data_IF_344910273359
#
_entry.id   IF_344910273359
#
_cell.length_a   1.000
_cell.length_b   1.000
_cell.length_c   1.000
_cell.angle_alpha   90.00
_cell.angle_beta   90.00
_cell.angle_gamma   90.00
#
_symmetry.space_group_name_H-M   'P 1'
#
loop_
_entity.id
_entity.type
_entity.pdbx_description
1 polymer ?
#
# COMPACT_ATOMS: atom_id res chain seq x y z
N UNK A 1 -34.72 -41.41 2.48
CA UNK A 1 -33.57 -40.42 2.02
C UNK A 1 -33.27 -39.94 0.83
N UNK A 2 -33.41 -38.43 0.92
CA UNK A 2 -32.44 -38.12 -0.20
C UNK A 2 -31.08 -38.38 -0.23
N UNK A 3 -30.03 -38.56 -1.41
CA UNK A 3 -28.77 -38.41 -2.17
C UNK A 3 -28.23 -37.70 -1.40
N UNK A 4 -26.90 -37.39 -0.76
CA UNK A 4 -26.22 -36.61 -0.33
C UNK A 4 -25.88 -35.51 -1.75
N UNK A 5 -26.15 -34.45 -1.66
CA UNK A 5 -25.65 -33.23 -2.92
C UNK A 5 -24.46 -33.92 -3.58
N UNK A 6 -23.80 -33.86 -4.48
CA UNK A 6 -23.20 -34.29 -5.39
C UNK A 6 -22.32 -33.05 -5.70
N UNK A 7 -21.68 -33.12 -4.96
CA UNK A 7 -20.41 -31.80 -4.76
C UNK A 7 -19.07 -32.10 -6.29
N UNK A 8 -19.76 -31.30 -7.15
CA UNK A 8 -19.09 -31.47 -8.58
C UNK A 8 -18.30 -30.25 -8.72
N UNK A 9 -18.14 -29.42 -7.41
CA UNK A 9 -17.49 -27.86 -7.34
C UNK A 9 -16.03 -28.61 -6.40
N UNK A 10 -14.93 -28.37 -6.93
CA UNK A 10 -13.92 -28.52 -6.10
C UNK A 10 -13.93 -27.56 -4.91
N UNK A 11 -13.68 -27.70 -3.77
CA UNK A 11 -14.10 -27.04 -2.51
C UNK A 11 -12.78 -25.99 -2.41
N UNK A 12 -13.59 -24.59 -2.75
CA UNK A 12 -12.96 -23.14 -3.28
C UNK A 12 -11.69 -22.66 -1.77
N UNK A 13 -10.78 -21.94 -1.94
CA UNK A 13 -9.79 -21.97 -0.94
C UNK A 13 -10.83 -21.14 0.62
N UNK A 14 -10.23 -21.44 1.56
CA UNK A 14 -11.28 -21.21 2.66
C UNK A 14 -10.68 -21.14 3.86
N UNK A 15 -10.59 -19.89 4.34
CA UNK A 15 -9.99 -19.47 5.90
C UNK A 15 -10.74 -19.93 7.05
N UNK A 16 -10.66 -20.74 7.67
CA UNK A 16 -11.02 -20.85 9.18
C UNK A 16 -10.52 -20.33 10.03
N UNK A 17 -11.37 -19.85 11.19
CA UNK A 17 -10.40 -18.77 12.41
C UNK A 17 -10.88 -19.92 14.10
N UNK A 18 -9.93 -20.06 14.22
CA UNK A 18 -10.08 -20.57 15.95
C UNK A 18 -9.90 -19.55 16.78
N UNK A 19 -10.70 -20.08 18.16
CA UNK A 19 -10.71 -19.63 19.26
C UNK A 19 -10.70 -17.58 18.58
N UNK A 20 -11.17 -17.60 17.59
CA UNK A 20 -11.44 -15.76 17.45
C UNK A 20 -12.44 -15.05 18.72
N UNK A 21 -12.00 -13.92 19.68
CA UNK A 21 -12.79 -13.40 20.10
C UNK A 21 -13.88 -12.57 19.76
N UNK A 22 -15.14 -12.87 20.34
CA UNK A 22 -16.12 -11.63 20.04
C UNK A 22 -16.11 -10.25 20.39
N UNK A 23 -16.69 -9.54 19.42
CA UNK A 23 -16.30 -8.18 19.26
C UNK A 23 -15.02 -7.42 18.84
N UNK A 24 -13.83 -8.36 18.11
CA UNK A 24 -12.62 -8.11 18.32
C UNK A 24 -13.05 -7.72 16.64
N UNK A 25 -12.29 -6.53 15.98
CA UNK A 25 -11.67 -6.43 14.50
C UNK A 25 -11.26 -7.00 13.94
N UNK A 26 -11.62 -7.82 12.23
CA UNK A 26 -11.32 -8.74 11.41
C UNK A 26 -11.31 -8.02 10.28
N UNK A 27 -10.52 -8.06 9.45
CA UNK A 27 -10.16 -7.19 7.80
C UNK A 27 -9.81 -8.73 7.43
N UNK A 28 -10.27 -8.67 6.04
CA UNK A 28 -9.25 -9.40 5.19
C UNK A 28 -9.18 -8.82 3.48
N UNK A 29 -7.83 -8.15 3.09
CA UNK A 29 -8.35 -7.32 2.10
C UNK A 29 -9.09 -5.85 2.13
N UNK A 30 -9.71 -5.28 1.88
CA UNK A 30 -11.11 -4.39 1.34
C UNK A 30 -12.16 -4.80 2.38
N UNK A 31 -12.14 -5.89 2.66
CA UNK A 31 -13.14 -6.33 3.69
C UNK A 31 -12.96 -6.28 4.91
N UNK A 32 -13.51 -5.20 5.85
CA UNK A 32 -13.45 -4.92 7.42
C UNK A 32 -14.78 -5.62 7.74
N UNK A 33 -14.74 -5.95 9.43
CA UNK A 33 -16.01 -6.59 9.80
C UNK A 33 -16.05 -6.64 11.41
N UNK A 34 -17.08 -6.75 12.65
CA UNK A 34 -16.73 -7.21 13.74
C UNK A 34 -17.05 -8.35 14.03
N UNK A 35 -16.06 -9.49 14.26
CA UNK A 35 -16.37 -10.75 15.04
C UNK A 35 -17.42 -10.87 15.91
N UNK A 36 -18.23 -12.29 15.35
CA UNK A 36 -19.54 -12.88 16.14
C UNK A 36 -18.89 -13.81 16.61
N UNK A 37 -19.72 -14.97 17.74
CA UNK A 37 -19.74 -15.85 17.70
C UNK A 37 -19.85 -16.81 16.25
N UNK A 38 -20.74 -16.41 15.50
CA UNK A 38 -21.08 -17.21 14.46
C UNK A 38 -20.26 -17.27 13.45
N UNK A 39 -18.96 -16.37 13.42
CA UNK A 39 -18.20 -16.13 12.19
C UNK A 39 -17.23 -17.52 12.74
N UNK A 40 -16.82 -18.23 11.67
CA UNK A 40 -15.95 -19.39 12.02
C UNK A 40 -14.77 -19.02 10.40
N UNK A 41 -15.01 -18.35 9.38
CA UNK A 41 -14.17 -18.50 8.25
C UNK A 41 -14.58 -17.72 7.41
N UNK A 42 -14.02 -17.71 6.52
CA UNK A 42 -14.13 -16.97 5.02
C UNK A 42 -13.77 -17.46 3.84
N UNK A 43 -14.65 -17.95 2.47
CA UNK A 43 -14.74 -18.99 1.90
C UNK A 43 -14.51 -18.48 0.36
N UNK A 44 -14.08 -19.20 -0.83
CA UNK A 44 -14.08 -18.29 -1.69
C UNK A 44 -13.33 -17.38 -2.55
N UNK A 45 -12.35 -17.52 -1.44
CA UNK A 45 -11.03 -16.60 -1.98
C UNK A 45 -10.67 -17.00 -3.17
N UNK A 46 -10.21 -16.01 -4.32
CA UNK A 46 -9.71 -16.33 -5.68
C UNK A 46 -8.00 -16.36 -5.25
N UNK A 47 -7.50 -16.83 -6.20
CA UNK A 47 -5.97 -16.65 -6.46
C UNK A 47 -5.54 -15.71 -6.36
N UNK A 48 -4.66 -15.16 -6.02
CA UNK A 48 -3.42 -14.03 -5.59
C UNK A 48 -2.92 -13.77 -3.95
N UNK A 49 -2.50 -12.61 -4.04
CA UNK A 49 -1.99 -12.23 -2.72
C UNK A 49 -3.41 -11.80 -1.82
N UNK A 50 -3.42 -12.20 -0.35
CA UNK A 50 -4.14 -11.48 0.25
C UNK A 50 -3.61 -10.70 1.63
N UNK A 51 -4.20 -10.33 2.06
CA UNK A 51 -4.06 -9.68 3.38
C UNK A 51 -5.05 -9.60 4.73
N UNK A 52 -4.26 -10.19 5.74
CA UNK A 52 -5.54 -11.04 6.61
C UNK A 52 -5.10 -10.22 8.08
N UNK A 53 -6.00 -9.15 8.51
CA UNK A 53 -6.11 -8.61 9.69
C UNK A 53 -6.71 -8.24 10.98
N UNK A 54 -6.30 -7.90 11.82
CA UNK A 54 -6.97 -8.20 12.95
C UNK A 54 -6.60 -7.12 14.13
N UNK A 55 -7.62 -7.11 15.12
CA UNK A 55 -7.05 -6.00 16.19
C UNK A 55 -8.19 -6.51 17.39
N UNK A 56 -7.82 -6.43 18.86
CA UNK A 56 -9.04 -6.78 19.89
C UNK A 56 -9.83 -5.43 19.92
N UNK A 57 -9.91 -4.65 19.57
CA UNK A 57 -10.41 -4.09 19.53
C UNK A 57 -11.04 -2.93 18.12
N UNK A 58 -11.75 -2.31 17.48
CA UNK A 58 -11.79 -1.72 16.46
C UNK A 58 -11.51 -0.64 16.75
N UNK A 59 -11.47 0.30 17.85
CA UNK A 59 -11.19 1.70 18.03
C UNK A 59 -9.56 2.30 18.48
N UNK A 60 -8.88 1.17 19.28
CA UNK A 60 -7.86 2.17 20.07
C UNK A 60 -6.98 0.80 20.29
N UNK A 61 -6.89 -0.45 19.11
CA UNK A 61 -5.84 -1.16 19.68
C UNK A 61 -5.04 -1.60 17.99
N UNK A 62 -3.79 -1.92 18.80
CA UNK A 62 -2.82 -1.82 17.79
C UNK A 62 -3.33 -3.10 16.32
N UNK A 63 -2.88 -2.68 15.69
CA UNK A 63 -3.54 -3.88 14.45
C UNK A 63 -2.47 -4.88 13.32
N UNK A 64 -2.90 -5.77 13.90
CA UNK A 64 -1.76 -6.59 13.32
C UNK A 64 -2.33 -7.71 12.29
N UNK A 65 -1.59 -7.77 11.12
CA UNK A 65 -1.88 -8.49 9.61
C UNK A 65 -0.61 -9.07 9.21
N UNK A 66 -1.09 -10.28 8.33
CA UNK A 66 -0.33 -11.59 7.34
C UNK A 66 -0.98 -11.38 6.34
N UNK A 67 0.15 -11.02 5.57
CA UNK A 67 0.26 -11.28 4.07
C UNK A 67 0.60 -12.54 4.12
N UNK A 68 -0.40 -12.95 2.57
CA UNK A 68 0.14 -15.13 2.13
C UNK A 68 -0.85 -15.00 0.77
N UNK A 69 -0.61 -16.22 0.04
CA UNK A 69 -0.75 -15.82 -1.26
C UNK A 69 -1.35 -17.28 -1.29
N UNK A 70 -2.44 -17.23 -2.10
CA UNK A 70 -3.59 -18.45 -2.73
C UNK A 70 -2.74 -18.63 -4.26
N UNK A 71 -2.42 -19.45 -4.34
CA UNK A 71 -2.28 -20.29 -5.78
C UNK A 71 -3.67 -20.53 -6.40
N UNK A 72 -3.37 -20.13 -8.06
CA UNK A 72 -4.42 -20.73 -8.51
C UNK A 72 -4.41 -22.03 -8.98
N UNK A 73 -6.00 -22.51 -8.86
CA UNK A 73 -6.21 -23.79 -8.59
C UNK A 73 -5.72 -24.92 -9.80
N UNK A 74 -4.56 -25.83 -9.54
CA UNK A 74 -4.11 -26.83 -10.00
C UNK A 74 -5.24 -27.30 -10.90
N UNK A 75 -4.90 -27.76 -12.85
CA UNK A 75 -6.00 -28.59 -13.24
C UNK A 75 -5.57 -29.92 -12.70
N UNK A 76 -6.75 -30.99 -12.14
CA UNK A 76 -6.37 -32.05 -11.62
C UNK A 76 -6.05 -32.90 -13.02
N UNK A 77 -4.80 -33.42 -12.25
CA UNK A 77 -4.21 -34.55 -13.19
C UNK A 77 -5.16 -35.32 -13.22
N UNK A 78 -5.26 -36.48 -14.57
CA UNK A 78 -6.52 -37.73 -14.63
C UNK A 78 -6.30 -38.57 -13.17
N UNK A 79 -7.65 -38.21 -12.50
CA UNK A 79 -7.36 -39.33 -10.94
C UNK A 79 -6.95 -38.63 -9.81
N UNK A 80 -6.61 -37.23 -9.94
CA UNK A 80 -5.62 -36.43 -8.65
C UNK A 80 -7.33 -35.77 -7.46
N UNK A 81 -7.84 -35.99 -6.67
CA UNK A 81 -8.72 -35.43 -5.89
C UNK A 81 -8.24 -33.70 -5.65
N UNK A 82 -9.07 -33.22 -6.12
CA UNK A 82 -9.17 -31.38 -5.65
C UNK A 82 -8.37 -31.47 -4.20
N UNK A 83 -7.01 -31.02 -3.81
CA UNK A 83 -7.18 -30.34 -2.74
C UNK A 83 -7.58 -29.15 -2.35
N UNK A 84 -8.74 -29.73 -1.43
CA UNK A 84 -9.54 -28.33 -0.90
C UNK A 84 -8.44 -27.82 0.13
N UNK A 85 -7.99 -26.69 -0.08
CA UNK A 85 -7.58 -26.06 0.86
C UNK A 85 -7.59 -24.97 1.86
N UNK A 86 -8.11 -25.73 3.09
CA UNK A 86 -8.21 -25.14 4.05
C UNK A 86 -7.01 -24.36 4.49
N UNK A 87 -7.48 -23.35 5.13
CA UNK A 87 -6.30 -22.36 5.49
C UNK A 87 -6.57 -21.99 7.30
N UNK A 88 -6.24 -23.01 8.01
CA UNK A 88 -6.63 -22.49 9.56
C UNK A 88 -5.69 -21.20 9.83
N UNK A 89 -6.43 -20.25 11.13
CA UNK A 89 -5.96 -19.29 11.56
C UNK A 89 -6.15 -19.71 12.84
N UNK A 90 -5.45 -19.21 13.78
CA UNK A 90 -5.97 -19.00 15.18
C UNK A 90 -5.43 -18.05 16.10
N UNK A 91 -6.32 -17.48 16.60
CA UNK A 91 -6.34 -15.82 17.35
C UNK A 91 -4.99 -16.38 18.64
N UNK A 92 -4.36 -15.31 19.04
CA UNK A 92 -3.31 -15.57 19.68
C UNK A 92 -3.71 -14.75 20.86
N UNK A 93 -4.32 -14.86 22.19
CA UNK A 93 -4.56 -13.51 23.12
C UNK A 93 -3.66 -13.21 23.88
N UNK A 94 -1.85 -13.64 23.76
CA UNK A 94 -0.97 -13.32 24.38
C UNK A 94 -0.80 -11.85 23.34
N UNK A 95 -0.18 -11.81 21.66
CA UNK A 95 0.30 -11.32 20.90
C UNK A 95 -1.20 -9.94 20.13
N UNK A 96 -2.71 -10.30 20.22
CA UNK A 96 -3.77 -10.02 20.36
C UNK A 96 -3.95 -10.05 18.76
N UNK A 97 -3.53 -11.02 18.10
CA UNK A 97 -3.56 -10.83 16.79
C UNK A 97 -4.13 -12.60 16.59
N UNK A 98 -4.50 -12.43 14.93
CA UNK A 98 -4.64 -13.94 14.13
C UNK A 98 -3.36 -14.23 13.53
N UNK A 99 -2.73 -15.64 14.08
CA UNK A 99 -1.45 -16.28 13.52
C UNK A 99 -1.62 -17.68 12.38
N UNK A 100 -1.05 -17.51 11.63
CA UNK A 100 -0.97 -19.13 10.90
C UNK A 100 -0.77 -20.05 11.67
N UNK A 101 -1.94 -21.08 11.60
CA UNK A 101 -1.67 -22.07 12.29
C UNK A 101 -1.03 -23.37 11.35
N UNK A 102 0.10 -23.97 11.33
CA UNK A 102 0.55 -24.99 10.47
C UNK A 102 -0.69 -26.05 10.48
N UNK A 103 -0.60 -26.54 9.27
CA UNK A 103 -1.32 -27.91 9.01
C UNK A 103 -1.33 -28.50 10.19
N UNK A 104 -2.89 -29.03 10.77
CA UNK A 104 -3.29 -30.07 10.95
C UNK A 104 -2.88 -31.52 10.18
N UNK A 105 -2.02 -32.01 10.56
CA UNK A 105 -1.64 -33.27 9.55
C UNK A 105 -3.19 -34.03 9.38
N UNK A 106 -4.22 -33.57 10.28
CA UNK A 106 -5.40 -34.37 10.18
C UNK A 106 -6.06 -33.67 9.35
N UNK A 107 -6.03 -34.13 7.67
CA UNK A 107 -6.70 -33.70 6.91
C UNK A 107 -8.43 -33.98 7.36
N UNK A 108 -8.55 -34.71 7.72
CA UNK A 108 -9.53 -35.67 8.54
C UNK A 108 -10.47 -34.37 9.07
N UNK A 109 -9.64 -34.27 10.26
CA UNK A 109 -10.18 -32.99 11.71
C UNK A 109 -10.58 -31.81 10.62
N UNK A 110 -9.52 -31.82 9.38
CA UNK A 110 -10.30 -30.20 9.16
C UNK A 110 -11.17 -30.03 8.11
N UNK A 111 -11.46 -31.21 7.03
CA UNK A 111 -12.52 -31.54 6.13
C UNK A 111 -13.61 -31.80 6.86
N UNK A 112 -13.76 -32.83 8.21
CA UNK A 112 -14.68 -32.85 9.38
C UNK A 112 -15.47 -31.72 9.98
N UNK A 113 -14.22 -30.80 10.13
CA UNK A 113 -14.97 -29.23 10.63
C UNK A 113 -15.47 -28.48 9.35
N UNK A 114 -14.86 -28.99 8.23
CA UNK A 114 -15.67 -28.02 6.85
C UNK A 114 -16.87 -28.75 6.69
N UNK A 115 -17.27 -30.02 7.00
CA UNK A 115 -18.65 -30.65 6.56
C UNK A 115 -19.10 -29.62 8.07
N UNK A 116 -19.31 -29.25 8.69
CA UNK A 116 -19.79 -28.85 9.89
C UNK A 116 -20.41 -27.67 10.28
N UNK A 117 -19.43 -26.63 9.41
CA UNK A 117 -18.98 -25.23 9.32
C UNK A 117 -19.22 -24.78 7.98
N UNK A 118 -19.79 -25.53 7.00
CA UNK A 118 -20.44 -25.00 5.62
C UNK A 118 -21.19 -24.83 5.55
N UNK A 119 -22.46 -24.88 6.14
CA UNK A 119 -23.52 -24.03 6.08
C UNK A 119 -23.83 -22.80 7.27
N UNK A 120 -23.41 -22.76 8.05
CA UNK A 120 -23.68 -21.92 8.85
C UNK A 120 -22.51 -20.98 9.63
N UNK A 121 -20.96 -20.79 8.98
CA UNK A 121 -20.33 -19.76 10.09
C UNK A 121 -18.98 -19.52 8.85
N UNK A 122 -19.30 -19.65 7.64
CA UNK A 122 -18.65 -19.01 6.51
C UNK A 122 -19.13 -17.66 6.01
N UNK A 123 -18.38 -16.83 6.08
CA UNK A 123 -18.45 -15.71 5.15
C UNK A 123 -17.79 -16.19 3.52
N UNK A 124 -18.63 -15.35 2.75
CA UNK A 124 -18.74 -15.86 1.26
C UNK A 124 -17.52 -14.28 0.91
N UNK A 125 -16.51 -14.23 0.54
CA UNK A 125 -15.55 -13.24 0.24
C UNK A 125 -16.00 -12.62 -1.40
N UNK A 126 -17.31 -13.38 -2.21
CA UNK A 126 -17.17 -13.13 -3.17
C UNK A 126 -18.60 -12.50 -3.03
N UNK A 127 -19.21 -12.28 -2.16
CA UNK A 127 -20.36 -11.14 -1.83
C UNK A 127 -20.04 -9.85 -1.36
N UNK A 128 -20.73 -9.26 -1.93
CA UNK A 128 -20.44 -7.65 -1.53
C UNK A 128 -21.53 -7.65 -0.32
N UNK A 129 -20.49 -7.72 0.56
CA UNK A 129 -21.02 -7.78 2.18
C UNK A 129 -21.42 -5.99 2.18
N UNK A 130 -22.36 -5.22 2.13
CA UNK A 130 -23.25 -4.07 2.55
C UNK A 130 -22.85 -2.82 1.98
N UNK A 131 -21.60 -2.89 0.65
CA UNK A 131 -21.23 -1.77 -0.19
C UNK A 131 -22.02 -1.64 -1.13
N UNK A 132 -22.48 -0.05 -1.33
CA UNK A 132 -23.50 0.19 -2.39
C UNK A 132 -23.48 0.32 -3.95
N UNK A 133 -22.56 -0.08 -3.94
CA UNK A 133 -21.90 -0.08 -5.30
C UNK A 133 -21.17 -1.24 -6.15
N UNK A 134 -21.65 -1.65 -6.95
CA UNK A 134 -21.77 -2.84 -7.98
C UNK A 134 -20.11 -3.60 -8.12
N UNK A 135 -19.16 -2.85 -7.56
CA UNK A 135 -17.75 -3.75 -7.91
C UNK A 135 -17.68 -5.00 -7.56
N UNK A 136 -16.70 -5.56 -8.19
CA UNK A 136 -16.47 -6.86 -7.61
C UNK A 136 -15.13 -6.52 -6.75
N UNK A 137 -15.65 -6.63 -5.52
CA UNK A 137 -14.39 -6.60 -4.72
C UNK A 137 -12.99 -7.15 -5.08
N UNK A 138 -12.89 -8.23 -5.52
CA UNK A 138 -12.03 -9.10 -5.53
C UNK A 138 -11.44 -9.06 -7.35
N UNK A 139 -12.06 -7.98 -8.23
CA UNK A 139 -10.90 -7.31 -9.18
C UNK A 139 -10.38 -6.01 -8.56
N UNK A 140 -10.99 -5.43 -7.71
CA UNK A 140 -10.39 -4.03 -7.32
C UNK A 140 -9.34 -4.38 -5.99
N UNK A 141 -9.20 -5.65 -5.73
CA UNK A 141 -8.26 -6.12 -4.60
C UNK A 141 -7.19 -6.65 -5.87
N UNK A 142 -6.81 -6.75 -6.96
CA UNK A 142 -6.30 -7.38 -7.90
C UNK A 142 -5.63 -6.32 -7.86
N UNK A 143 -5.86 -5.45 -8.79
CA UNK A 143 -5.97 -4.20 -9.18
C UNK A 143 -4.45 -3.30 -8.50
N UNK A 144 -4.98 -3.23 -7.04
CA UNK A 144 -4.02 -3.05 -5.60
C UNK A 144 -2.66 -3.92 -5.51
N UNK A 145 -2.93 -4.89 -5.67
CA UNK A 145 -1.50 -5.81 -5.38
C UNK A 145 -1.29 -6.42 -6.79
N UNK A 146 -1.64 -6.00 -7.97
CA UNK A 146 -0.73 -6.59 -8.95
C UNK A 146 0.83 -6.72 -9.04
N UNK A 147 1.31 -5.58 -8.40
CA UNK A 147 3.02 -5.60 -8.12
C UNK A 147 3.12 -6.31 -6.99
N UNK A 148 2.82 -6.56 -6.29
CA UNK A 148 3.35 -7.26 -4.98
C UNK A 148 3.67 -8.42 -5.38
N UNK A 149 5.00 -9.15 -4.66
CA UNK A 149 5.15 -10.22 -4.79
C UNK A 149 6.23 -10.68 -3.58
N UNK A 150 6.80 -12.14 -3.64
CA UNK A 150 7.37 -12.90 -2.41
C UNK A 150 8.42 -12.03 -2.65
N UNK A 151 9.30 -11.65 -3.53
CA UNK A 151 10.22 -10.82 -3.26
C UNK A 151 10.84 -9.64 -2.58
N UNK A 152 9.44 -8.75 -3.01
CA UNK A 152 9.33 -7.31 -2.41
C UNK A 152 8.99 -7.49 -1.06
N UNK A 153 7.79 -8.71 -0.68
CA UNK A 153 7.45 -8.83 0.67
C UNK A 153 8.37 -9.65 1.75
N UNK A 154 9.73 -10.21 0.95
CA UNK A 154 10.68 -10.61 1.63
C UNK A 154 11.25 -9.93 1.77
N UNK A 155 11.70 -8.52 0.89
CA UNK A 155 12.76 -7.94 1.63
C UNK A 155 12.21 -7.09 2.27
N UNK A 156 10.89 -6.17 2.42
CA UNK A 156 10.41 -5.40 3.17
C UNK A 156 10.18 -6.06 3.97
N UNK A 157 9.10 -7.04 4.59
CA UNK A 157 9.04 -7.83 5.65
C UNK A 157 9.27 -9.15 6.17
N UNK A 158 10.03 -9.44 5.60
CA UNK A 158 10.59 -10.92 5.41
C UNK A 158 10.08 -12.06 6.23
N UNK A 159 10.17 -12.99 5.38
CA UNK A 159 9.15 -14.28 5.92
C UNK A 159 8.91 -14.66 7.07
N UNK A 160 7.56 -14.96 7.74
CA UNK A 160 7.95 -15.07 8.64
C UNK A 160 7.09 -16.88 8.57
N UNK A 161 7.85 -17.80 9.09
CA UNK A 161 7.81 -19.48 9.42
C UNK A 161 6.33 -19.75 10.12
N UNK A 162 5.38 -20.48 9.54
CA UNK A 162 4.47 -21.14 10.51
C UNK A 162 4.90 -22.02 11.64
N UNK A 163 4.13 -21.78 12.22
CA UNK A 163 4.55 -22.49 13.55
C UNK A 163 3.50 -23.50 13.69
N UNK A 164 3.62 -24.86 14.56
CA UNK A 164 2.43 -25.46 15.29
C UNK A 164 2.19 -25.08 16.45
N UNK A 165 0.97 -25.77 17.15
CA UNK A 165 0.30 -25.94 18.14
C UNK A 165 1.37 -25.98 19.66
N UNK A 166 2.62 -26.65 19.37
CA UNK A 166 3.49 -27.06 19.97
C UNK A 166 4.89 -25.92 20.08
N UNK A 167 4.45 -24.63 18.71
CA UNK A 167 6.05 -23.65 18.58
C UNK A 167 6.84 -24.31 17.73
N UNK A 168 6.80 -25.48 17.15
CA UNK A 168 7.95 -26.11 16.04
C UNK A 168 7.04 -25.59 14.72
N UNK A 169 8.16 -24.94 14.01
CA UNK A 169 8.39 -24.81 12.70
C UNK A 169 7.66 -25.92 11.46
N UNK A 170 6.28 -24.94 11.18
CA UNK A 170 5.61 -26.10 10.18
C UNK A 170 6.21 -25.83 8.73
N UNK A 171 6.42 -26.91 8.10
CA UNK A 171 6.46 -26.71 6.42
C UNK A 171 6.78 -25.05 5.52
N UNK A 172 7.84 -25.57 5.02
CA UNK A 172 8.11 -23.96 4.29
C UNK A 172 7.31 -23.78 3.27
N UNK A 173 6.14 -24.51 2.91
CA UNK A 173 5.46 -24.46 1.69
C UNK A 173 4.30 -23.28 2.15
N UNK A 174 3.94 -23.01 3.50
CA UNK A 174 3.04 -21.88 3.03
C UNK A 174 4.02 -20.63 3.75
N UNK A 175 4.79 -19.28 3.43
CA UNK A 175 5.09 -18.01 3.26
C UNK A 175 4.01 -17.66 3.88
N UNK A 176 4.04 -16.43 5.10
CA UNK A 176 3.71 -15.43 4.96
C UNK A 176 4.32 -14.11 5.47
N UNK A 177 3.98 -13.31 5.65
CA UNK A 177 4.83 -11.76 6.27
C UNK A 177 3.80 -10.86 7.11
N UNK A 178 4.18 -11.04 8.32
CA UNK A 178 3.67 -10.14 9.45
C UNK A 178 3.92 -8.59 9.53
N UNK A 179 2.96 -7.89 9.44
CA UNK A 179 3.13 -6.27 9.93
C UNK A 179 2.21 -6.43 11.04
N UNK A 180 2.51 -4.81 11.96
CA UNK A 180 1.42 -4.53 12.24
C UNK A 180 1.53 -2.41 12.21
N UNK A 181 0.36 -2.05 12.89
CA UNK A 181 0.47 -0.03 12.60
C UNK A 181 1.58 -0.11 13.12
N UNK A 182 2.28 -0.51 14.27
CA UNK A 182 3.38 0.36 15.09
C UNK A 182 5.12 -0.16 14.19
N UNK A 183 4.92 -1.02 13.37
CA UNK A 183 6.08 -1.92 12.33
C UNK A 183 6.64 -0.20 11.76
N UNK A 184 7.93 -0.14 11.71
CA UNK A 184 8.97 0.86 11.56
C UNK A 184 10.01 0.85 10.66
N UNK A 185 10.05 2.00 9.83
CA UNK A 185 11.43 2.00 8.78
C UNK A 185 12.55 2.89 9.59
N UNK A 186 13.79 1.98 9.81
CA UNK A 186 14.99 2.82 10.61
C UNK A 186 15.04 4.28 10.85
N UNK A 187 14.68 5.05 9.01
CA UNK A 187 15.11 5.89 8.62
C UNK A 187 13.59 6.89 8.98
N UNK A 188 12.49 6.62 9.37
CA UNK A 188 11.09 7.53 9.97
C UNK A 188 11.56 7.60 11.60
N UNK A 189 12.41 6.80 12.40
CA UNK A 189 12.47 7.02 13.90
C UNK A 189 12.61 8.82 13.91
N UNK A 190 13.35 9.37 13.38
CA UNK A 190 13.30 11.11 13.82
C UNK A 190 12.12 11.99 13.29
N UNK A 191 11.11 11.59 12.77
CA UNK A 191 10.09 12.02 11.69
C UNK A 191 8.68 11.52 12.24
N UNK A 192 9.10 10.63 13.03
CA UNK A 192 7.24 9.60 13.54
C UNK A 192 7.61 10.16 15.47
N UNK A 193 6.72 11.36 16.04
CA UNK A 193 6.63 11.31 16.95
C UNK A 193 6.17 10.33 17.61
N UNK A 194 7.05 10.16 18.95
CA UNK A 194 6.87 9.01 19.63
C UNK A 194 6.91 7.78 19.56
N UNK A 195 8.04 7.71 18.42
CA UNK A 195 8.88 6.42 17.77
C UNK A 195 10.22 6.53 18.58
N UNK A 196 10.50 6.05 20.02
CA UNK A 196 11.25 5.68 20.25
C UNK A 196 12.73 5.20 19.99
N UNK A 197 13.67 4.79 19.58
CA UNK A 197 14.55 4.28 19.51
C UNK A 197 14.50 2.66 20.53
N UNK A 198 14.25 3.04 21.43
CA UNK A 198 14.04 2.25 22.54
C UNK A 198 12.97 0.93 22.43
N UNK A 199 11.30 1.84 21.83
CA UNK A 199 10.36 1.27 21.93
C UNK A 199 10.31 0.08 20.81
N UNK A 200 10.89 0.57 19.55
CA UNK A 200 11.20 -0.40 18.21
C UNK A 200 11.83 -1.59 18.65
N UNK A 201 12.67 -1.62 19.34
CA UNK A 201 13.45 -3.00 20.07
C UNK A 201 13.36 -3.39 21.54
N UNK A 202 12.03 -2.64 21.81
CA UNK A 202 11.28 -3.60 23.55
C UNK A 202 10.39 -4.30 22.88
N UNK A 203 9.83 -4.28 21.93
CA UNK A 203 8.80 -5.17 21.46
C UNK A 203 8.87 -6.48 20.04
N UNK A 204 10.43 -6.79 19.90
CA UNK A 204 10.87 -7.71 18.89
C UNK A 204 10.43 -7.60 17.97
N UNK A 205 8.82 -6.99 17.52
CA UNK A 205 8.85 -6.22 16.13
C UNK A 205 9.73 -5.91 14.96
N UNK A 206 9.45 -6.26 13.92
CA UNK A 206 10.64 -6.88 12.63
C UNK A 206 10.34 -4.77 12.47
N UNK A 207 11.73 -4.40 11.85
CA UNK A 207 12.19 -3.50 10.96
C UNK A 207 11.56 -3.66 9.41
N UNK A 208 10.95 -2.54 9.08
CA UNK A 208 10.45 -2.76 7.74
C UNK A 208 11.56 -2.12 6.64
N UNK A 209 12.09 -2.78 5.59
CA UNK A 209 13.55 -2.97 4.66
C UNK A 209 12.92 -1.96 3.28
N UNK A 210 12.45 -0.41 3.20
CA UNK A 210 12.16 -0.18 2.28
C UNK A 210 13.96 0.04 1.39
N UNK A 211 13.06 0.96 0.06
CA UNK A 211 14.26 1.22 -0.80
C UNK A 211 14.58 2.81 -0.09
N UNK A 212 15.76 3.04 -0.16
CA UNK A 212 16.55 4.42 0.72
C UNK A 212 16.33 5.14 0.14
N UNK A 213 14.78 6.04 0.08
CA UNK A 213 14.90 7.11 -0.31
C UNK A 213 14.92 8.62 0.12
N UNK A 214 15.93 8.84 -0.12
CA UNK A 214 16.54 10.38 0.27
C UNK A 214 16.11 11.58 -0.70
N UNK A 215 14.90 12.22 -0.68
CA UNK A 215 14.75 13.50 -1.61
C UNK A 215 15.57 14.24 -1.48
N UNK A 216 16.38 14.40 -0.30
CA UNK A 216 17.42 15.48 0.04
C UNK A 216 18.67 15.24 -1.00
N UNK A 217 18.78 14.40 -1.55
CA UNK A 217 20.45 13.81 -2.27
C UNK A 217 19.81 12.81 -3.59
N UNK A 218 19.26 13.73 -4.51
CA UNK A 218 19.15 13.22 -5.58
C UNK A 218 19.85 13.00 -7.05
N UNK A 219 20.65 13.52 -6.61
CA UNK A 219 22.02 13.53 -7.64
C UNK A 219 23.50 12.43 -7.32
N UNK A 220 23.75 12.33 -8.76
CA UNK A 220 25.11 11.54 -8.47
C UNK A 220 26.38 11.90 -7.68
N UNK A 221 26.88 11.42 -7.11
CA UNK A 221 28.45 11.53 -6.19
C UNK A 221 28.86 12.46 -6.99
N UNK A 222 29.48 13.44 -6.52
CA UNK A 222 30.53 14.28 -6.80
C UNK A 222 29.78 15.53 -7.63
N UNK A 223 28.59 15.77 -8.12
CA UNK A 223 27.67 16.67 -8.20
C UNK A 223 27.90 18.04 -7.33
N UNK A 224 27.80 18.86 -8.43
CA UNK A 224 28.00 20.27 -7.42
C UNK A 224 27.38 21.18 -8.67
N UNK A 225 26.88 22.53 -8.12
CA UNK A 225 26.19 23.64 -8.59
C UNK A 225 24.84 23.66 -9.52
N UNK A 226 24.76 23.80 -9.97
CA UNK A 226 23.88 23.55 -10.95
C UNK A 226 23.35 22.32 -10.96
N UNK A 227 24.27 21.22 -11.61
CA UNK A 227 24.06 19.86 -11.71
C UNK A 227 23.01 19.63 -10.63
N UNK A 228 23.16 19.86 -9.13
CA UNK A 228 22.60 19.17 -8.01
C UNK A 228 21.00 19.84 -8.25
N UNK A 229 20.88 21.19 -8.98
CA UNK A 229 19.74 21.79 -8.74
C UNK A 229 19.03 21.41 -9.93
N UNK A 230 19.46 21.19 -11.21
CA UNK A 230 18.83 20.47 -11.91
C UNK A 230 18.22 18.98 -11.43
N UNK A 231 18.87 18.02 -10.98
CA UNK A 231 18.72 16.83 -10.38
C UNK A 231 17.72 16.98 -9.39
N UNK A 232 17.47 18.16 -8.30
CA UNK A 232 16.41 18.02 -7.36
C UNK A 232 15.17 18.36 -8.53
N UNK A 233 14.68 19.06 -9.47
CA UNK A 233 14.09 19.27 -10.20
C UNK A 233 13.42 18.63 -11.21
N UNK A 234 14.47 17.52 -11.81
CA UNK A 234 14.33 16.17 -12.36
C UNK A 234 15.41 14.72 -11.88
N UNK A 235 13.68 14.38 -10.80
CA UNK A 235 14.37 13.06 -10.06
C UNK A 235 14.43 11.96 -10.98
N UNK A 236 14.71 12.30 -12.65
CA UNK A 236 14.75 10.80 -13.90
C UNK A 236 15.83 10.20 -13.44
N UNK A 237 17.56 10.43 -13.19
CA UNK A 237 18.43 10.08 -12.15
C UNK A 237 18.51 8.79 -11.42
N UNK A 238 17.72 9.48 -10.51
CA UNK A 238 17.53 9.02 -9.13
C UNK A 238 16.52 7.70 -8.93
N UNK A 239 15.35 7.96 -10.03
CA UNK A 239 14.54 7.15 -10.35
C UNK A 239 15.60 5.80 -11.02
N UNK A 240 15.97 6.06 -11.96
CA UNK A 240 16.90 4.61 -12.45
C UNK A 240 17.65 4.30 -11.11
N UNK A 241 18.47 4.83 -10.18
CA UNK A 241 19.07 4.56 -9.05
C UNK A 241 18.05 3.09 -8.51
N UNK A 242 17.10 3.93 -8.26
CA UNK A 242 16.21 2.92 -7.06
C UNK A 242 16.13 1.83 -7.82
N UNK A 243 15.73 1.85 -9.22
CA UNK A 243 15.07 0.60 -9.73
C UNK A 243 16.27 -0.38 -10.03
N UNK A 244 17.28 0.30 -10.00
CA UNK A 244 18.82 -0.50 -9.91
C UNK A 244 19.55 -1.27 -8.62
N UNK A 245 18.83 -0.51 -7.42
CA UNK A 245 19.06 -0.87 -5.93
C UNK A 245 17.65 -2.07 -6.02
N UNK A 246 16.83 -1.98 -6.52
CA UNK A 246 15.21 -2.97 -6.08
C UNK A 246 16.01 -4.53 -6.82
N UNK A 247 16.70 -4.24 -7.61
CA UNK A 247 17.18 -5.70 -7.79
C UNK A 247 18.74 -6.38 -7.79
N UNK A 248 19.19 -7.62 -7.64
CA UNK A 248 20.35 -7.95 -7.55
C UNK A 248 21.06 -7.46 -8.79
N UNK A 249 22.63 -7.04 -8.76
CA UNK A 249 23.31 -6.38 -9.72
C UNK A 249 23.42 -7.20 -11.03
N UNK A 250 23.29 -6.35 -11.96
CA UNK A 250 22.80 -6.53 -13.36
C UNK A 250 21.39 -7.33 -13.72
N UNK A 251 20.50 -7.04 -13.15
CA UNK A 251 19.52 -7.29 -13.04
C UNK A 251 18.45 -6.51 -13.98
N UNK A 252 17.13 -7.66 -14.42
CA UNK A 252 16.54 -6.54 -15.48
C UNK A 252 15.63 -5.28 -14.62
N UNK A 253 16.14 -4.31 -15.36
CA UNK A 253 15.55 -2.95 -14.70
C UNK A 253 13.85 -3.00 -14.94
N UNK A 254 13.20 -4.01 -15.74
CA UNK A 254 11.79 -4.25 -15.25
C UNK A 254 11.54 -4.44 -14.24
N UNK A 255 11.85 -5.43 -13.91
CA UNK A 255 11.54 -6.09 -12.28
C UNK A 255 12.16 -5.42 -11.26
N UNK A 256 13.14 -4.27 -11.25
CA UNK A 256 13.13 -3.30 -10.44
C UNK A 256 12.53 -2.00 -10.67
N UNK A 257 11.48 -1.76 -11.64
CA UNK A 257 10.62 -0.20 -12.05
C UNK A 257 9.62 -1.14 -11.56
N UNK A 258 8.77 -2.67 -11.20
CA UNK A 258 7.56 -3.17 -11.10
C UNK A 258 7.89 -3.44 -9.36
N UNK A 259 9.31 -3.98 -8.87
CA UNK A 259 9.48 -3.30 -7.57
C UNK A 259 9.06 -2.38 -6.38
N UNK A 260 9.33 -1.21 -7.64
CA UNK A 260 8.83 0.22 -6.95
C UNK A 260 7.67 -0.02 -6.71
N UNK A 261 6.86 -0.17 -7.91
CA UNK A 261 5.39 -0.03 -7.76
C UNK A 261 4.75 -1.11 -6.84
N UNK A 262 5.47 -1.89 -6.59
CA UNK A 262 4.74 -2.99 -5.60
C UNK A 262 5.23 -2.33 -4.13
N UNK A 263 6.43 -1.93 -4.03
CA UNK A 263 6.46 -0.88 -2.83
C UNK A 263 5.25 0.27 -2.58
N UNK A 264 4.97 0.91 -3.31
CA UNK A 264 3.65 1.41 -3.57
C UNK A 264 2.69 0.95 -3.13
N UNK A 265 2.18 0.24 -3.69
CA UNK A 265 1.06 -0.73 -3.41
C UNK A 265 1.06 -1.13 -1.87
N UNK A 266 2.30 -1.72 -1.49
CA UNK A 266 2.09 -2.33 -0.43
C UNK A 266 1.93 -1.15 0.83
N UNK A 267 2.81 0.03 0.29
CA UNK A 267 2.50 1.28 1.60
C UNK A 267 1.42 1.66 1.58
N UNK A 268 0.45 1.67 0.04
CA UNK A 268 -0.91 2.15 0.34
C UNK A 268 -1.54 1.29 1.01
N UNK A 269 -1.29 0.18 1.26
CA UNK A 269 -2.49 -0.96 1.53
C UNK A 269 -2.15 -1.17 3.26
N UNK A 270 -0.73 -0.71 3.65
CA UNK A 270 -0.60 -0.30 5.00
C UNK A 270 -1.11 0.25 5.86
N UNK A 271 -1.03 1.97 5.15
CA UNK A 271 -1.63 3.13 5.35
C UNK A 271 -3.19 2.81 5.39
N UNK A 272 -3.93 2.00 4.37
CA UNK A 272 -5.28 1.65 4.59
C UNK A 272 -6.22 1.34 5.34
N UNK A 273 -5.36 -0.40 6.07
CA UNK A 273 -5.62 -1.32 6.57
C UNK A 273 -5.21 -1.01 8.16
N UNK A 274 -3.31 -0.97 8.08
CA UNK A 274 -3.08 -0.63 9.87
C UNK A 274 -3.11 1.07 10.22
N UNK A 275 -3.36 1.55 9.39
CA UNK A 275 -2.54 3.23 9.68
C UNK A 275 -1.50 3.09 9.95
N UNK A 276 -0.67 2.42 9.20
CA UNK A 276 0.68 2.58 9.14
C UNK A 276 1.79 3.51 8.85
N UNK A 277 2.34 4.49 10.10
CA UNK A 277 2.60 5.62 9.44
C UNK A 277 4.38 5.53 8.74
N UNK A 278 4.88 4.90 8.79
CA UNK A 278 6.15 4.56 7.91
C UNK A 278 5.89 3.96 7.00
N UNK A 279 4.71 3.75 6.20
CA UNK A 279 4.53 3.20 5.03
C UNK A 279 3.99 4.76 4.78
N UNK A 280 3.58 5.30 5.21
CA UNK A 280 2.90 6.40 4.73
C UNK A 280 3.96 7.34 4.42
N UNK A 281 5.01 7.58 5.33
CA UNK A 281 6.26 8.23 4.63
C UNK A 281 7.01 7.97 3.57
N UNK A 282 6.80 6.43 3.19
CA UNK A 282 7.28 6.13 1.88
C UNK A 282 6.77 6.88 1.35
N UNK A 283 5.30 6.36 1.19
CA UNK A 283 4.81 5.93 -0.48
C UNK A 283 4.76 8.10 -0.61
N UNK A 284 4.68 8.57 0.27
CA UNK A 284 5.21 10.31 0.14
C UNK A 284 6.62 10.31 -0.82
N UNK A 285 7.57 9.60 -0.17
CA UNK A 285 8.74 9.47 -1.14
C UNK A 285 8.86 8.96 -2.42
N UNK A 286 8.33 7.85 -2.49
CA UNK A 286 8.20 7.22 -3.70
C UNK A 286 7.31 8.23 -4.58
N UNK A 287 6.11 8.63 -4.34
CA UNK A 287 5.44 9.87 -5.40
C UNK A 287 5.91 10.78 -5.45
N UNK A 288 6.76 11.24 -4.33
CA UNK A 288 7.44 12.71 -4.62
C UNK A 288 9.28 12.42 -5.83
N UNK A 289 9.38 10.84 -5.73
CA UNK A 289 10.82 10.82 -6.71
C UNK A 289 9.75 10.27 -8.08
N UNK A 290 8.65 9.71 -8.11
CA UNK A 290 7.88 9.23 -9.41
C UNK A 290 7.20 10.69 -10.08
N UNK A 291 6.92 11.33 -9.30
CA UNK A 291 5.75 12.43 -10.00
C UNK A 291 6.57 14.01 -10.60
N UNK A 292 8.22 14.34 -9.84
CA UNK A 292 8.98 15.48 -10.35
C UNK A 292 10.22 14.62 -11.49
N UNK A 293 9.82 13.56 -11.82
CA UNK A 293 10.38 12.89 -13.19
C UNK A 293 10.34 14.04 -14.42
N UNK A 294 11.23 14.11 -14.71
CA UNK A 294 11.08 15.07 -16.19
C UNK A 294 11.68 13.93 -17.99
N UNK A 295 13.01 13.92 -17.44
CA UNK A 295 13.64 12.99 -18.89
C UNK A 295 12.88 11.48 -18.51
N UNK A 296 13.04 10.90 -17.68
CA UNK A 296 12.22 9.65 -17.49
C UNK A 296 10.69 9.71 -18.16
N UNK A 297 10.02 10.08 -17.95
CA UNK A 297 8.86 10.72 -19.20
C UNK A 297 8.53 10.38 -20.47
N UNK A 298 9.79 10.58 -20.78
CA UNK A 298 9.82 10.72 -21.96
C UNK A 298 10.82 9.29 -22.51
N UNK A 299 11.47 8.86 -21.93
CA UNK A 299 12.39 7.45 -21.85
C UNK A 299 11.26 6.32 -21.51
N UNK A 300 10.77 6.23 -20.47
CA UNK A 300 10.11 5.47 -20.44
C UNK A 300 8.38 5.67 -20.03
N UNK A 301 7.50 6.32 -20.54
CA UNK A 301 6.29 7.00 -20.88
C UNK A 301 5.48 5.51 -20.27
N UNK A 302 5.43 4.35 -21.32
CA UNK A 302 4.27 3.32 -20.41
C UNK A 302 4.85 2.99 -18.96
N UNK A 303 5.50 3.70 -18.13
CA UNK A 303 6.09 3.18 -16.76
C UNK A 303 5.23 4.23 -16.16
N UNK A 304 4.78 5.40 -16.55
CA UNK A 304 4.15 6.53 -16.08
C UNK A 304 2.88 6.49 -16.01
N UNK A 305 2.26 5.44 -17.27
CA UNK A 305 0.95 5.47 -17.84
C UNK A 305 0.63 4.48 -16.07
N UNK A 306 1.51 3.01 -16.23
CA UNK A 306 0.91 2.40 -15.13
C UNK A 306 0.94 3.22 -13.80
N UNK A 307 2.00 4.19 -13.07
CA UNK A 307 2.08 5.10 -12.37
C UNK A 307 1.02 5.66 -11.71
N UNK A 308 0.36 6.46 -13.21
CA UNK A 308 -1.00 7.10 -13.06
C UNK A 308 -2.27 6.41 -12.77
N UNK A 309 -2.39 4.98 -13.45
CA UNK A 309 -3.35 4.39 -13.29
C UNK A 309 -3.51 3.77 -11.85
N UNK A 310 -1.82 3.25 -11.47
CA UNK A 310 -2.17 2.63 -9.77
C UNK A 310 -2.50 3.78 -8.88
N UNK A 311 -2.35 5.20 -9.49
CA UNK A 311 -2.21 5.85 -8.27
C UNK A 311 -4.00 6.63 -7.92
N UNK A 312 -4.39 6.58 -10.03
CA UNK A 312 -5.57 6.75 -9.64
C UNK A 312 -6.73 5.79 -8.73
N UNK A 313 -6.58 4.22 -9.17
CA UNK A 313 -6.82 3.52 -8.09
C UNK A 313 -6.38 3.43 -6.75
N UNK A 314 -5.64 3.71 -5.96
CA UNK A 314 -5.19 4.34 -4.34
C UNK A 314 -6.25 5.04 -3.87
N UNK A 315 -6.00 6.28 -4.60
CA UNK A 315 -6.96 7.54 -4.66
C UNK A 315 -8.60 7.48 -3.96
N UNK A 316 -9.04 6.69 -4.86
CA UNK A 316 -10.51 6.34 -4.83
C UNK A 316 -10.68 5.52 -3.25
N UNK A 317 -9.69 4.80 -2.72
CA UNK A 317 -9.64 4.24 -1.79
C UNK A 317 -9.19 4.66 -0.13
N UNK A 318 -8.89 6.14 -0.65
CA UNK A 318 -8.08 6.88 0.65
C UNK A 318 -9.72 7.47 1.52
N UNK A 319 -10.84 7.37 1.04
CA UNK A 319 -11.45 7.94 2.05
C UNK A 319 -12.47 6.63 3.06
N UNK A 320 -11.59 5.52 2.20
CA UNK A 320 -12.27 3.89 3.12
C UNK A 320 -10.55 4.37 4.43
N UNK A 321 -10.42 5.20 4.39
CA UNK A 321 -8.64 5.32 5.38
C UNK A 321 -9.62 5.69 6.96
N UNK A 322 -9.40 4.63 7.58
CA UNK A 322 -10.04 4.85 9.06
C UNK A 322 -8.91 5.71 9.95
N UNK A 323 -9.76 6.46 10.80
CA UNK A 323 -9.04 7.55 11.38
C UNK A 323 -8.14 8.94 11.22
N UNK A 324 -8.46 9.11 9.21
CA UNK A 324 -8.24 10.30 8.62
C UNK A 324 -6.71 10.43 8.24
N UNK A 325 -6.00 9.48 8.50
CA UNK A 325 -4.50 9.78 8.47
C UNK A 325 -4.20 9.83 6.49
N UNK A 326 -5.47 10.03 6.08
CA UNK A 326 -5.62 10.87 4.52
C UNK A 326 -6.17 11.65 4.62
N UNK A 327 -5.98 13.30 5.03
CA UNK A 327 -6.63 14.11 5.37
C UNK A 327 -6.89 14.77 3.69
N UNK A 328 -7.48 13.99 2.32
CA UNK A 328 -7.07 14.91 1.00
C UNK A 328 -8.30 15.92 0.74
N UNK A 329 -9.30 16.14 1.89
CA UNK A 329 -10.35 17.19 2.06
C UNK A 329 -10.07 18.39 2.68
N UNK A 330 -8.70 18.62 3.29
CA UNK A 330 -8.21 19.60 3.54
C UNK A 330 -7.19 20.06 3.47
N UNK A 331 -5.85 20.95 4.36
CA UNK A 331 -4.29 21.00 4.12
C UNK A 331 -3.39 20.03 4.40
N UNK A 332 -3.88 18.65 4.52
CA UNK A 332 -3.16 17.83 4.52
C UNK A 332 -2.61 17.33 3.20
N UNK A 333 -3.56 17.50 2.25
CA UNK A 333 -2.67 17.18 0.53
C UNK A 333 -2.38 18.01 0.13
N UNK A 334 -2.09 19.46 0.73
CA UNK A 334 -1.16 20.28 -0.50
C UNK A 334 0.01 20.18 -0.92
N UNK A 335 1.00 19.03 -0.10
CA UNK A 335 1.88 18.37 -0.64
C UNK A 335 1.50 17.50 -2.46
N UNK A 336 0.49 16.72 -1.97
CA UNK A 336 0.09 15.89 -3.38
C UNK A 336 -0.50 16.76 -4.07
N UNK A 337 -1.44 18.02 -4.05
CA UNK A 337 -1.74 18.76 -5.12
C UNK A 337 -0.65 19.50 -5.50
N UNK A 338 0.44 20.26 -5.04
CA UNK A 338 1.70 20.64 -5.40
C UNK A 338 2.21 19.90 -6.52
N UNK A 339 2.55 18.19 -5.79
CA UNK A 339 3.13 17.21 -6.54
C UNK A 339 2.54 17.31 -8.32
N UNK A 340 0.88 16.70 -8.09
CA UNK A 340 0.21 16.63 -9.12
C UNK A 340 0.61 17.88 -10.04
N UNK A 341 -0.17 18.94 -10.01
CA UNK A 341 0.41 20.54 -10.49
C UNK A 341 1.69 19.99 -11.37
N UNK A 342 2.76 19.72 -10.51
CA UNK A 342 4.45 19.68 -11.21
C UNK A 342 4.19 18.94 -12.41
N UNK A 343 3.62 17.73 -11.92
CA UNK A 343 4.01 16.59 -12.71
C UNK A 343 2.83 16.94 -13.95
N UNK A 344 1.91 17.42 -14.05
CA UNK A 344 0.69 18.01 -14.76
C UNK A 344 1.89 18.93 -15.91
N UNK A 345 2.33 20.33 -15.58
CA UNK A 345 2.79 20.67 -16.27
C UNK A 345 4.49 20.52 -16.95
N UNK A 346 5.00 19.34 -16.13
CA UNK A 346 5.98 18.82 -17.07
C UNK A 346 5.42 17.90 -18.19
N UNK A 347 3.96 17.71 -17.76
CA UNK A 347 3.67 16.25 -19.36
C UNK A 347 2.80 17.26 -20.26
N UNK A 348 2.37 18.27 -19.97
CA UNK A 348 2.01 18.89 -21.02
C UNK A 348 3.04 20.02 -21.79
N UNK A 349 4.22 20.16 -20.79
CA UNK A 349 5.85 20.48 -21.54
C UNK A 349 5.95 19.78 -22.50
N UNK A 350 6.66 18.72 -21.90
CA UNK A 350 7.64 17.51 -22.67
C UNK A 350 7.00 17.22 -24.03
N UNK A 351 5.22 16.93 -24.16
CA UNK A 351 4.92 15.71 -24.74
C UNK A 351 3.80 16.93 -26.10
N UNK A 352 3.81 17.82 -26.51
CA UNK A 352 3.31 18.94 -27.09
C UNK A 352 1.60 18.42 -27.27
N UNK A 353 1.46 18.85 -28.44
CA UNK A 353 0.36 17.91 -29.25
C UNK A 353 0.08 16.52 -29.45
N UNK A 354 0.54 16.19 -29.71
CA UNK A 354 0.95 14.56 -30.63
C UNK A 354 1.72 13.47 -30.08
N UNK A 355 2.42 13.44 -29.00
CA UNK A 355 3.10 12.56 -27.96
C UNK A 355 2.61 12.20 -26.57
N UNK A 356 2.55 11.19 -26.40
CA UNK A 356 2.27 10.94 -25.19
C UNK A 356 0.65 10.91 -24.41
N UNK A 357 -0.11 10.12 -25.76
CA UNK A 357 -1.72 10.18 -25.54
C UNK A 357 -2.46 9.49 -24.09
N UNK A 358 -1.71 8.29 -24.63
CA UNK A 358 -2.13 7.73 -23.22
C UNK A 358 -2.00 8.18 -22.24
N UNK A 359 -0.74 8.45 -21.31
CA UNK A 359 -0.39 9.19 -20.26
C UNK A 359 -1.21 10.43 -20.25
N UNK A 360 -1.25 11.38 -21.39
CA UNK A 360 -1.97 12.75 -20.87
C UNK A 360 -4.17 11.89 -20.90
N UNK A 361 -4.35 10.71 -21.22
CA UNK A 361 -5.48 10.06 -21.38
C UNK A 361 -5.81 9.89 -19.49
N UNK A 362 -4.98 9.05 -18.93
CA UNK A 362 -4.90 8.78 -17.60
C UNK A 362 -4.83 9.70 -16.99
N UNK A 363 -3.91 10.77 -17.26
CA UNK A 363 -4.18 11.95 -16.30
C UNK A 363 -5.30 12.97 -16.45
N UNK A 364 -5.88 13.22 -17.46
CA UNK A 364 -7.22 14.11 -17.35
C UNK A 364 -8.10 13.19 -16.57
N UNK A 365 -8.39 11.66 -16.36
CA UNK A 365 -9.11 11.00 -15.68
C UNK A 365 -8.75 11.04 -14.06
N UNK A 366 -7.67 11.15 -13.88
CA UNK A 366 -7.15 11.20 -12.35
C UNK A 366 -7.68 12.71 -11.96
N UNK A 367 -7.48 13.51 -12.82
CA UNK A 367 -7.86 14.66 -12.30
C UNK A 367 -9.44 15.09 -12.38
N UNK A 368 -10.15 14.30 -13.42
CA UNK A 368 -11.49 14.56 -12.94
C UNK A 368 -12.32 13.52 -11.91
N UNK A 369 -11.34 12.42 -11.53
CA UNK A 369 -11.55 11.46 -10.33
C UNK A 369 -11.52 12.25 -8.94
N UNK A 370 -10.18 12.93 -8.94
CA UNK A 370 -9.90 14.08 -7.94
C UNK A 370 -11.02 15.51 -7.96
N UNK A 371 -11.39 15.90 -8.74
CA UNK A 371 -12.23 17.17 -9.14
C UNK A 371 -13.66 16.35 -8.07
N UNK A 372 -14.27 15.34 -8.82
CA UNK A 372 -15.41 14.30 -8.70
C UNK A 372 -15.56 13.91 -7.07
N UNK A 373 -14.65 13.46 -6.78
CA UNK A 373 -14.32 12.86 -5.10
C UNK A 373 -14.08 13.62 -4.16
N UNK A 374 -13.38 14.81 -4.58
CA UNK A 374 -12.52 15.49 -3.49
C UNK A 374 -12.61 17.51 -3.76
N UNK A 375 -13.59 17.58 -5.14
CA UNK A 375 -13.39 19.05 -5.14
C UNK A 375 -11.96 19.61 -5.62
N UNK A 376 -10.80 19.11 -5.84
CA UNK A 376 -9.51 19.37 -6.07
C UNK A 376 -9.66 19.89 -7.51
N UNK A 377 -9.19 21.47 -7.77
CA UNK A 377 -9.21 21.74 -9.10
C UNK A 377 -7.39 22.52 -9.08
N UNK A 378 -7.14 20.86 -10.51
CA UNK A 378 -5.89 21.31 -10.62
C UNK A 378 -5.22 22.16 -11.32
N UNK A 379 -5.81 23.28 -12.03
CA UNK A 379 -5.49 24.04 -12.68
C UNK A 379 -6.03 25.45 -12.56
N UNK A 380 -6.17 25.97 -10.99
CA UNK A 380 -6.31 27.15 -10.78
C UNK A 380 -4.64 27.46 -10.11
N UNK A 381 -4.09 28.53 -10.72
CA UNK A 381 -2.62 28.89 -9.91
C UNK A 381 -3.08 28.98 -8.22
N UNK A 382 -2.98 28.38 -7.75
CA UNK A 382 -3.09 28.03 -6.09
C UNK A 382 -1.94 29.27 -5.40
N UNK A 383 -2.89 30.04 -5.20
CA UNK A 383 -2.16 31.54 -4.68
C UNK A 383 -0.58 30.91 -3.72
N UNK A 384 0.23 30.90 -3.75
CA UNK A 384 1.37 29.40 -3.11
C UNK A 384 1.81 31.16 -1.85
N UNK A 385 1.23 32.33 -2.04
CA UNK A 385 1.26 33.46 -0.54
C UNK A 385 0.23 34.16 -0.97
N UNK A 386 -0.49 34.60 -0.42
CA UNK A 386 -1.18 35.99 -0.61
C UNK A 386 -2.03 36.29 1.19
N UNK A 387 -2.33 37.75 0.99
CA UNK A 387 -2.82 38.45 1.90
C UNK A 387 -4.35 37.87 2.10
N UNK A 388 -4.44 37.51 2.65
CA UNK A 388 -6.16 37.38 2.36
C UNK A 388 -6.58 38.79 3.68
N UNK A 389 -7.46 39.46 2.96
CA UNK A 389 -8.74 40.19 3.93
C UNK A 389 -9.53 39.68 4.32
N UNK A 390 -9.99 39.47 5.83
CA UNK A 390 -11.03 38.85 6.45
C UNK A 390 -12.52 39.59 6.12
N UNK A 391 -13.74 39.27 6.82
CA UNK A 391 -14.41 39.91 6.81
C UNK A 391 -14.70 41.10 7.57
N UNK A 392 -13.92 41.14 8.89
CA UNK A 392 -13.74 42.05 9.66
C UNK A 392 -12.31 43.40 8.92
N UNK A 393 -11.61 42.87 8.15
CA UNK A 393 -10.76 43.80 7.97
C UNK A 393 -9.32 43.56 8.27
N UNK A 394 -9.23 42.27 8.82
CA UNK A 394 -7.90 41.71 9.05
C UNK A 394 -7.13 40.78 8.13
N UNK A 395 -6.21 41.32 7.57
CA UNK A 395 -5.36 40.80 6.91
C UNK A 395 -4.54 39.30 7.22
N UNK A 396 -4.72 38.31 6.42
CA UNK A 396 -4.13 37.36 7.28
C UNK A 396 -2.86 36.42 6.30
N UNK A 397 -1.65 36.41 6.11
CA UNK A 397 -0.73 35.79 5.56
C UNK A 397 -0.89 34.35 5.29
N UNK A 398 -1.43 34.01 4.05
CA UNK A 398 -1.90 32.32 4.06
C UNK A 398 -0.37 31.93 3.40
N UNK A 399 0.46 30.99 4.08
CA UNK A 399 1.49 30.05 3.22
C UNK A 399 0.51 29.01 3.40
N UNK A 400 0.44 28.00 2.07
CA UNK A 400 0.37 27.06 1.69
C UNK A 400 1.54 25.94 2.65
N UNK A 401 1.08 25.17 2.83
CA UNK A 401 2.01 23.60 3.75
C UNK A 401 2.28 23.14 2.52
N UNK A 402 3.79 23.25 2.21
CA UNK A 402 4.54 22.43 1.51
C UNK A 402 5.54 23.83 0.66
N UNK A 403 4.76 25.13 0.17
CA UNK A 403 5.91 25.99 -0.33
C UNK A 403 6.99 26.62 0.26
N UNK A 404 7.69 26.03 0.82
CA UNK A 404 8.99 26.84 1.08
C UNK A 404 9.72 25.41 0.66
N UNK A 405 9.82 24.23 -0.05
CA UNK A 405 10.44 23.57 -0.67
C UNK A 405 10.89 24.15 -2.15
N UNK A 406 9.72 25.20 -2.71
CA UNK A 406 10.06 25.68 -3.59
C UNK A 406 10.91 26.90 -3.54
N UNK A 407 10.97 27.76 -2.48
CA UNK A 407 11.61 29.06 -2.90
C UNK A 407 13.23 29.25 -2.72
N UNK A 408 13.82 27.75 -3.25
CA UNK A 408 15.49 27.75 -3.66
C UNK A 408 15.20 28.10 -4.94
N UNK A 409 14.67 28.68 -5.78
CA UNK A 409 14.47 28.75 -7.16
C UNK A 409 15.32 30.86 -7.16
N UNK A 410 16.42 30.17 -6.88
CA UNK A 410 17.40 31.29 -6.94
C UNK A 410 17.33 32.77 -7.86
N UNK A 411 17.24 33.91 -7.22
CA UNK A 411 17.49 35.28 -7.82
C UNK A 411 18.37 35.66 -6.62
N UNK A 412 19.40 34.28 -6.48
CA UNK A 412 20.71 35.29 -5.90
C UNK A 412 21.65 36.83 -6.56
N UNK A 413 20.77 37.31 -6.07
CA UNK A 413 21.88 38.85 -6.08
C UNK A 413 23.29 39.36 -5.66
N UNK A 414 24.09 38.74 -5.98
CA UNK A 414 25.09 39.32 -5.39
C UNK A 414 25.41 40.64 -4.91
N UNK A 415 25.38 40.70 -3.56
CA UNK A 415 25.73 41.95 -2.63
C UNK A 415 27.02 42.51 -2.79
N UNK A 416 27.02 43.31 -3.65
CA UNK A 416 28.96 43.78 -3.53
C UNK A 416 29.11 44.91 -2.82
N UNK A 417 29.55 44.20 -1.65
CA UNK A 417 30.09 44.72 -0.11
C UNK A 417 31.42 45.51 -0.41
N UNK A 418 31.14 46.87 -1.41
CA UNK A 418 32.58 47.38 -1.43
C UNK A 418 33.18 47.71 0.40
N UNK A 419 34.29 47.68 0.60
CA UNK A 419 35.15 47.30 1.95
C UNK A 419 35.95 48.91 1.63
N UNK A 420 35.18 49.71 2.56
CA UNK A 420 36.15 51.33 2.56
C UNK A 420 36.66 50.67 3.67
#
# INVERSE_FOLDING_TARGET
MPPPPSTSTPPMPTLIFHSLPNNAFLGLDLLSLTTSPKLQGIKNLPPGYHFLYSSSDASLSTRHGYWFFIPAPTPATEGGQYESKIIPWRWSGENECLIPEADVSDTESAQADLGRVWERGLLDYTQPGSRKEGGKLGSEWRELTEYITDDLLDRVLGAVASQDRAGKRGPASRRSWSISSVSSAPQDVEKIPGLTTSEAVIEGEKQLEFLPIDLKRTWREGAVGRERTDAVRDRSWYLGQLIELAVESGGDKRVGAAQLLGELQLCFLMILTLANWSCLEQWKRILGVLLSCRQALVEVGDYFVAVVRLLRIQLKHCQDVEGGLFDLKEEGAGWLKGLLAQFRRNVEELFGTANGEMLKTELKQLEQDLRDEYGWETGKDILKRGLLELEDGERVDMDMNGADEEDETGEYAPVVVDLE
#
